data_IF_001354527476
#
_entry.id   IF_001354527476
#
_cell.length_a   1.000
_cell.length_b   1.000
_cell.length_c   1.000
_cell.angle_alpha   90.00
_cell.angle_beta   90.00
_cell.angle_gamma   90.00
#
_symmetry.space_group_name_H-M   'P 1'
#
loop_
_entity.id
_entity.type
_entity.pdbx_description
1 polymer ?
#
# COMPACT_ATOMS: atom_id res chain seq x y z
N UNK A 1 -3.61 8.43 -2.28
CA UNK A 1 -2.94 9.78 -2.51
C UNK A 1 -3.59 10.72 -3.88
N UNK A 2 -4.39 10.12 -4.21
CA UNK A 2 -4.77 11.28 -5.49
C UNK A 2 -6.32 11.35 -5.10
N UNK A 3 -7.03 12.85 -5.97
CA UNK A 3 -8.13 12.60 -6.19
C UNK A 3 -9.13 12.47 -7.47
N UNK A 4 -10.10 12.61 -7.64
CA UNK A 4 -10.75 12.54 -9.07
C UNK A 4 -10.13 13.44 -9.86
N UNK A 5 -9.77 14.55 -9.35
CA UNK A 5 -9.57 15.84 -10.64
C UNK A 5 -7.77 15.54 -10.32
N UNK A 6 -7.02 15.39 -9.97
CA UNK A 6 -5.47 15.57 -9.63
C UNK A 6 -4.84 14.28 -8.95
N UNK A 7 -3.78 14.08 -9.35
CA UNK A 7 -2.55 13.17 -8.71
C UNK A 7 -3.14 11.81 -9.58
N UNK A 8 -2.04 11.10 -9.52
CA UNK A 8 -1.75 9.77 -9.59
C UNK A 8 -0.73 9.17 -8.34
N UNK A 9 -1.80 7.97 -7.97
CA UNK A 9 -0.87 7.58 -6.38
C UNK A 9 0.14 6.78 -7.26
N UNK A 10 0.33 5.66 -8.25
CA UNK A 10 1.10 4.95 -8.71
C UNK A 10 2.77 6.30 -9.16
N UNK A 11 2.23 6.99 -10.31
CA UNK A 11 3.25 8.29 -10.32
C UNK A 11 3.92 8.79 -9.68
N UNK A 12 3.35 9.37 -8.72
CA UNK A 12 3.66 9.90 -6.92
C UNK A 12 4.68 9.01 -5.89
N UNK A 13 4.00 7.92 -5.67
CA UNK A 13 5.17 6.99 -4.97
C UNK A 13 6.31 6.41 -6.24
N UNK A 14 6.22 6.22 -7.13
CA UNK A 14 7.36 5.77 -8.30
C UNK A 14 8.18 7.14 -7.98
N UNK A 15 7.92 8.08 -8.40
CA UNK A 15 8.74 9.61 -8.64
C UNK A 15 9.29 9.97 -7.29
N UNK A 16 8.71 9.84 -5.90
CA UNK A 16 9.44 9.40 -4.57
C UNK A 16 10.05 8.26 -4.50
N UNK A 17 9.56 7.08 -4.51
CA UNK A 17 10.91 5.87 -4.48
C UNK A 17 12.21 5.98 -5.35
N UNK A 18 12.13 6.38 -6.52
CA UNK A 18 13.36 6.79 -7.18
C UNK A 18 14.25 8.32 -7.23
N UNK A 19 13.70 8.90 -5.97
CA UNK A 19 14.09 9.64 -5.54
C UNK A 19 15.19 9.98 -4.39
N UNK A 20 14.53 9.05 -3.55
CA UNK A 20 14.72 8.51 -2.40
C UNK A 20 16.33 8.22 -2.40
N UNK A 21 16.93 8.85 -1.32
CA UNK A 21 18.60 8.71 -1.02
C UNK A 21 19.03 7.82 -0.58
N UNK A 22 18.15 6.72 0.03
CA UNK A 22 17.72 6.20 1.14
C UNK A 22 18.08 4.40 0.97
N UNK A 23 18.50 3.98 0.85
CA UNK A 23 18.30 2.22 0.53
C UNK A 23 18.69 1.47 -0.74
N UNK A 24 17.75 0.96 -1.23
CA UNK A 24 17.91 0.46 -2.64
C UNK A 24 16.49 0.38 -3.43
N UNK A 25 15.86 0.94 -4.12
CA UNK A 25 14.56 0.41 -4.55
C UNK A 25 14.41 -1.07 -5.45
N UNK A 26 14.05 -1.82 -5.17
CA UNK A 26 13.96 -3.14 -5.14
C UNK A 26 12.48 -3.33 -6.71
N UNK A 27 11.39 -2.91 -6.39
CA UNK A 27 10.02 -3.18 -7.16
C UNK A 27 9.13 -1.59 -6.68
N UNK A 28 8.42 -1.74 -7.79
CA UNK A 28 7.19 -0.71 -7.81
C UNK A 28 6.41 -1.38 -8.38
N UNK A 29 4.97 -1.48 -7.38
CA UNK A 29 4.12 -2.51 -7.46
C UNK A 29 2.61 -1.62 -7.51
N UNK A 30 1.54 -2.39 -8.54
CA UNK A 30 0.59 -1.51 -8.71
C UNK A 30 -0.79 -2.51 -8.18
N UNK A 31 -1.49 -2.53 -7.27
CA UNK A 31 -1.87 -3.43 -6.73
C UNK A 31 -3.40 -3.17 -6.82
N UNK A 32 -4.43 -3.73 -8.19
CA UNK A 32 -6.02 -3.42 -8.15
C UNK A 32 -6.70 -4.07 -6.62
N UNK A 33 -7.50 -3.49 -6.30
CA UNK A 33 -8.68 -3.59 -5.38
C UNK A 33 -10.06 -3.56 -5.53
N UNK A 34 -10.55 -3.79 -4.93
CA UNK A 34 -12.14 -3.90 -4.68
C UNK A 34 -12.94 -2.72 -5.38
N UNK A 35 -13.41 -3.03 -6.61
CA UNK A 35 -14.05 -1.32 -7.89
C UNK A 35 -15.50 -1.37 -6.44
N UNK A 36 -16.10 -2.16 -6.20
CA UNK A 36 -16.84 -1.75 -5.49
C UNK A 36 -17.07 -0.90 -3.91
N UNK A 37 -15.86 -1.11 -3.35
CA UNK A 37 -15.75 -0.07 -2.29
C UNK A 37 -16.68 1.46 -2.55
N UNK A 38 -17.61 1.86 -1.81
CA UNK A 38 -17.83 2.98 -2.29
C UNK A 38 -17.07 4.20 -1.89
N UNK A 39 -15.97 4.19 -1.17
CA UNK A 39 -14.82 5.50 -0.54
C UNK A 39 -13.99 5.06 -1.68
N UNK A 40 -13.72 4.23 -2.62
CA UNK A 40 -12.40 4.00 -3.50
C UNK A 40 -12.32 5.47 -4.05
N UNK A 41 -10.94 5.29 -4.58
CA UNK A 41 -10.11 6.65 -5.35
C UNK A 41 -10.65 6.12 -7.04
N UNK A 42 -10.36 7.14 -7.68
CA UNK A 42 -11.06 6.85 -9.41
C UNK A 42 -10.68 5.11 -9.76
N UNK A 43 -9.64 4.60 -9.43
CA UNK A 43 -8.97 2.95 -10.22
C UNK A 43 -9.17 2.13 -9.15
N UNK A 44 -9.48 2.76 -8.06
CA UNK A 44 -9.25 1.66 -6.55
C UNK A 44 -8.04 0.99 -7.17
N UNK A 45 -7.00 1.30 -6.98
CA UNK A 45 -5.69 1.05 -6.87
C UNK A 45 -4.92 1.51 -5.80
N UNK A 46 -4.48 0.43 -5.11
CA UNK A 46 -3.25 0.97 -4.05
C UNK A 46 -2.10 0.70 -4.84
N UNK A 47 -0.70 1.31 -4.26
CA UNK A 47 0.60 1.32 -4.71
C UNK A 47 1.78 0.96 -3.33
N UNK A 48 2.22 -0.03 -3.69
CA UNK A 48 3.61 -0.69 -2.92
C UNK A 48 5.12 -0.37 -3.50
N UNK A 49 5.83 -0.61 -2.49
CA UNK A 49 7.30 -0.06 -2.99
C UNK A 49 7.78 -1.11 -2.11
N UNK A 50 9.09 -1.68 -2.57
CA UNK A 50 10.26 -2.81 -1.62
C UNK A 50 11.69 -2.20 -1.65
N UNK A 51 11.99 -1.92 -0.42
CA UNK A 51 13.41 -1.51 -0.77
C UNK A 51 14.14 -2.45 -0.12
N UNK A 52 16.02 -2.65 -0.67
CA UNK A 52 16.93 -3.04 0.53
C UNK A 52 17.69 -1.86 1.40
N UNK A 53 17.20 -2.08 2.47
CA UNK A 53 18.23 -1.00 3.32
C UNK A 53 18.20 -1.82 4.77
N UNK A 54 19.62 -0.94 5.12
CA UNK A 54 20.33 -1.20 6.25
C UNK A 54 19.56 -1.21 7.46
N UNK A 55 19.54 -1.96 8.39
CA UNK A 55 18.56 -2.06 10.07
C UNK A 55 19.12 -0.46 10.09
N UNK A 56 20.13 0.06 10.41
CA UNK A 56 20.20 1.84 10.81
C UNK A 56 19.86 2.64 9.82
N UNK A 57 19.39 2.70 8.69
CA UNK A 57 18.70 2.96 7.85
C UNK A 57 17.28 3.25 7.79
N UNK A 58 16.76 2.45 8.44
CA UNK A 58 15.02 1.88 8.08
C UNK A 58 14.56 3.25 8.77
N UNK A 59 14.82 4.21 9.36
CA UNK A 59 14.71 5.23 10.27
C UNK A 59 14.19 6.18 9.20
N UNK A 60 15.80 6.65 8.34
CA UNK A 60 15.67 7.70 7.67
C UNK A 60 14.90 7.11 6.51
N UNK A 61 14.54 6.14 5.92
CA UNK A 61 13.96 5.81 4.90
C UNK A 61 12.56 5.92 5.41
N UNK A 62 12.25 5.79 6.17
CA UNK A 62 10.80 5.87 6.81
C UNK A 62 10.09 7.35 6.82
N UNK A 63 11.29 7.94 7.64
CA UNK A 63 10.99 9.78 7.55
C UNK A 63 10.93 10.19 6.48
N UNK A 64 12.05 10.05 5.11
CA UNK A 64 11.70 10.37 4.07
C UNK A 64 10.27 9.76 3.82
N UNK A 65 9.89 8.78 3.60
CA UNK A 65 8.77 8.36 2.81
C UNK A 65 7.11 9.44 3.39
N UNK A 66 7.48 9.00 4.88
CA UNK A 66 6.39 10.06 5.17
C UNK A 66 6.15 11.59 5.05
N UNK A 67 7.28 11.68 4.87
CA UNK A 67 7.71 13.53 4.39
C UNK A 67 6.75 13.82 3.12
N UNK A 68 8.05 12.63 2.38
CA UNK A 68 7.49 12.50 0.66
C UNK A 68 5.86 12.61 0.96
N UNK A 69 5.43 11.23 0.91
CA UNK A 69 3.80 11.84 0.96
C UNK A 69 2.89 12.53 1.83
N UNK A 70 3.71 12.94 2.58
CA UNK A 70 2.79 14.31 2.76
C UNK A 70 2.56 15.93 2.26
N UNK A 71 3.92 16.08 1.59
CA UNK A 71 3.78 17.06 0.61
C UNK A 71 3.23 17.11 -0.66
N UNK A 72 3.60 15.75 -1.74
CA UNK A 72 2.91 15.34 -2.83
C UNK A 72 1.15 14.80 -2.51
N UNK A 73 0.84 14.26 -1.53
CA UNK A 73 -0.59 14.30 -1.11
C UNK A 73 -2.08 14.64 -1.92
N UNK A 74 -2.83 14.71 -2.74
CA UNK A 74 -4.09 15.82 -3.01
C UNK A 74 -5.01 14.95 -1.91
N UNK A 75 -5.11 13.51 -1.42
CA UNK A 75 -5.55 13.39 -0.55
C UNK A 75 -5.94 13.84 0.91
N UNK A 76 -6.84 13.91 1.74
CA UNK A 76 -7.29 14.09 3.23
C UNK A 76 -7.57 12.69 3.78
N UNK A 77 -7.12 11.60 3.27
CA UNK A 77 -7.13 9.82 3.67
C UNK A 77 -6.51 9.55 3.39
N UNK A 78 -4.97 9.84 2.87
CA UNK A 78 -3.49 9.47 3.26
C UNK A 78 -2.99 8.53 4.32
N UNK A 79 -3.01 7.33 4.20
CA UNK A 79 -2.40 6.25 5.27
C UNK A 79 -1.23 5.72 4.15
N UNK A 80 -0.13 5.54 4.81
CA UNK A 80 1.22 4.40 4.73
C UNK A 80 1.15 3.28 5.40
N UNK A 81 1.52 1.86 5.39
CA UNK A 81 1.72 1.18 5.72
C UNK A 81 3.22 0.55 5.42
N UNK A 82 3.73 0.06 5.86
CA UNK A 82 5.14 -0.83 6.01
C UNK A 82 5.81 -1.83 6.85
N UNK A 83 6.14 -2.83 6.29
CA UNK A 83 6.54 -4.21 6.26
C UNK A 83 7.79 -4.23 6.73
N UNK A 84 8.46 -4.79 7.51
CA UNK A 84 10.16 -5.24 7.49
C UNK A 84 10.39 -7.12 7.96
N UNK A 85 10.82 -7.14 6.23
CA UNK A 85 10.91 -8.92 6.54
C UNK A 85 10.74 -9.23 4.87
N UNK A 86 11.32 -10.26 4.68
CA UNK A 86 11.58 -11.21 3.36
C UNK A 86 10.81 -11.52 2.68
N UNK A 87 9.46 -12.12 3.27
CA UNK A 87 8.62 -12.51 2.64
C UNK A 87 7.06 -12.20 3.81
N UNK A 88 6.11 -12.02 2.54
CA UNK A 88 4.68 -11.40 3.35
C UNK A 88 4.22 -12.94 3.83
N UNK A 89 4.01 -12.89 5.37
CA UNK A 89 2.87 -13.19 6.15
C UNK A 89 1.78 -13.79 5.47
N UNK A 90 1.39 -15.41 5.51
CA UNK A 90 0.27 -15.86 5.08
C UNK A 90 -0.89 -15.49 5.31
N UNK A 91 -1.34 -14.50 6.35
CA UNK A 91 -2.38 -14.16 6.63
C UNK A 91 -2.46 -12.82 6.22
N UNK A 92 -1.48 -11.86 5.73
CA UNK A 92 -1.37 -10.55 5.17
C UNK A 92 -1.68 -11.07 3.64
N UNK A 93 -1.44 -11.75 2.82
CA UNK A 93 -1.54 -12.68 1.52
C UNK A 93 -3.12 -12.86 1.37
N UNK A 94 -3.88 -13.21 2.25
CA UNK A 94 -4.92 -13.94 2.24
C UNK A 94 -6.28 -12.89 2.65
N UNK A 95 -5.52 -11.79 3.28
CA UNK A 95 -6.40 -10.29 3.41
C UNK A 95 -6.27 -9.40 2.32
N UNK A 96 -5.27 -9.58 1.82
CA UNK A 96 -4.64 -8.97 0.46
C UNK A 96 -5.63 -9.59 -1.16
N UNK A 97 -5.64 -10.46 -0.84
CA UNK A 97 -6.36 -11.45 -1.89
C UNK A 97 -7.97 -10.75 -1.64
N UNK A 98 -8.43 -11.65 -0.39
CA UNK A 98 -9.56 -11.28 0.19
C UNK A 98 -10.23 -9.59 0.01
N UNK A 99 -9.18 -8.69 0.17
CA UNK A 99 -9.30 -7.04 0.24
C UNK A 99 -10.10 -6.80 -1.67
N UNK A 100 -9.66 -7.95 -2.25
CA UNK A 100 -10.59 -7.54 -3.43
C UNK A 100 -11.27 -7.80 -3.83
N UNK A 101 -12.51 -8.47 -3.07
CA UNK A 101 -13.93 -8.82 -3.20
C UNK A 101 -14.54 -8.82 -1.92
N UNK A 102 -14.27 -8.66 -0.59
CA UNK A 102 -14.76 -8.22 0.52
C UNK A 102 -14.68 -6.66 0.62
N UNK A 103 -15.56 -6.34 1.30
CA UNK A 103 -15.86 -5.07 1.87
C UNK A 103 -15.07 -4.79 3.55
N UNK A 104 -14.02 -4.33 3.90
CA UNK A 104 -13.39 -4.26 4.95
C UNK A 104 -13.77 -2.77 5.79
N UNK A 105 -14.00 -3.00 7.08
CA UNK A 105 -13.35 -1.72 7.99
C UNK A 105 -12.34 -2.03 8.24
N UNK A 106 -12.04 -0.31 9.12
CA UNK A 106 -10.64 0.24 8.85
C UNK A 106 -10.04 -0.65 10.27
N UNK A 107 -10.97 -1.04 11.18
CA UNK A 107 -10.74 -1.74 12.38
C UNK A 107 -9.93 -3.01 12.08
N UNK A 108 -10.11 -4.23 11.19
CA UNK A 108 -10.31 -5.37 10.57
C UNK A 108 -8.60 -5.19 9.75
N UNK A 109 -8.49 -4.10 9.42
CA UNK A 109 -7.68 -3.83 8.14
C UNK A 109 -6.24 -3.58 9.70
N UNK A 110 -6.44 -2.95 10.22
CA UNK A 110 -5.60 -2.56 11.88
C UNK A 110 -5.26 -3.87 12.26
N UNK A 111 -6.27 -4.84 12.65
CA UNK A 111 -6.30 -5.94 13.50
C UNK A 111 -5.29 -7.19 12.66
N UNK A 112 -5.39 -6.90 11.23
CA UNK A 112 -4.59 -8.02 10.78
C UNK A 112 -2.81 -7.59 10.85
N UNK A 113 -2.87 -6.05 10.51
CA UNK A 113 -1.44 -5.56 10.32
C UNK A 113 -0.62 -5.77 11.18
N UNK A 114 -1.70 -5.34 12.94
CA UNK A 114 -1.06 -5.74 13.98
C UNK A 114 -0.06 -7.10 14.69
N UNK A 115 -1.07 -7.76 13.97
CA UNK A 115 -0.91 -9.13 14.61
C UNK A 115 0.50 -10.05 13.51
N UNK A 116 0.57 -9.23 12.17
CA UNK A 116 1.44 -9.57 11.23
C UNK A 116 2.54 -8.73 11.13
N UNK A 117 2.46 -7.97 12.54
CA UNK A 117 4.30 -6.86 12.06
C UNK A 117 4.47 -5.63 10.85
N UNK A 118 3.14 -5.09 10.57
CA UNK A 118 2.74 -4.07 9.30
C UNK A 118 2.34 -3.06 10.62
N UNK A 119 3.12 -2.26 10.53
CA UNK A 119 3.45 -0.71 11.07
C UNK A 119 2.20 0.43 9.96
N UNK A 120 1.53 1.20 11.12
CA UNK A 120 0.43 1.71 9.72
C UNK A 120 0.63 2.88 10.30
N UNK A 121 0.72 3.82 9.29
CA UNK A 121 1.30 5.62 9.98
C UNK A 121 0.12 6.62 9.08
N UNK A 122 -0.58 7.52 9.72
CA UNK A 122 -1.55 7.70 9.09
C UNK A 122 -0.31 9.61 8.47
N UNK A 123 -1.13 9.66 7.07
CA UNK A 123 -0.17 10.80 6.69
C UNK A 123 -0.79 12.00 6.86
N UNK A 124 -2.54 11.84 6.71
CA UNK A 124 -3.66 12.92 6.31
C UNK A 124 -4.75 12.37 6.97
N UNK A 125 -5.04 11.06 6.67
CA UNK A 125 -6.23 10.15 7.30
C UNK A 125 -6.16 9.40 7.30
N UNK A 126 -7.21 8.09 8.12
CA UNK A 126 -6.91 7.14 8.09
C UNK A 126 -7.81 6.02 6.96
N UNK A 127 -8.77 6.58 6.12
CA UNK A 127 -9.35 5.92 5.06
C UNK A 127 -8.92 4.83 4.36
N UNK A 128 -7.37 5.70 4.24
CA UNK A 128 -6.43 4.67 3.05
C UNK A 128 -5.89 3.32 3.65
N UNK A 129 -6.14 2.75 4.59
CA UNK A 129 -5.43 1.94 5.65
C UNK A 129 -6.14 0.45 4.92
N UNK A 130 -7.13 0.11 5.01
CA UNK A 130 -7.42 -0.79 4.22
C UNK A 130 -6.59 -1.35 2.89
N UNK A 131 -6.29 -0.52 2.03
CA UNK A 131 -5.89 -0.23 0.75
C UNK A 131 -4.17 -0.77 1.15
N UNK A 132 -3.68 0.13 1.81
CA UNK A 132 -2.34 0.58 2.20
C UNK A 132 -1.43 -1.44 2.91
N UNK A 133 -2.18 -1.87 3.69
CA UNK A 133 -2.00 -2.87 4.29
C UNK A 133 -2.62 -4.17 3.42
N UNK A 134 -3.60 -4.02 2.43
CA UNK A 134 -3.94 -4.60 1.50
C UNK A 134 -2.90 -5.00 0.32
N UNK A 135 -2.09 -4.14 0.02
CA UNK A 135 -0.95 -3.72 -0.89
C UNK A 135 0.26 -4.32 -0.47
N UNK A 136 0.57 -4.25 0.72
CA UNK A 136 1.37 -4.70 1.64
C UNK A 136 1.22 -6.86 1.38
N UNK A 137 0.13 -7.24 1.44
CA UNK A 137 -0.57 -8.40 1.40
C UNK A 137 -0.76 -9.18 0.05
N UNK A 138 -1.01 -8.20 -1.17
CA UNK A 138 -0.76 -8.41 -2.47
C UNK A 138 0.75 -8.46 -3.03
N UNK A 139 2.06 -8.34 -2.21
CA UNK A 139 3.00 -7.89 -2.77
C UNK A 139 3.57 -9.22 -3.32
N UNK A 140 4.01 -10.16 -3.01
CA UNK A 140 4.08 -11.44 -3.25
C UNK A 140 3.53 -12.36 -4.45
N UNK A 141 2.24 -11.86 -4.75
CA UNK A 141 1.24 -12.48 -5.66
C UNK A 141 1.42 -12.77 -7.43
N UNK A 142 2.20 -12.13 -7.76
CA UNK A 142 2.48 -11.68 -8.82
C UNK A 142 1.81 -11.12 -9.87
N UNK A 143 1.40 -11.71 -10.40
CA UNK A 143 -0.02 -11.67 -11.63
C UNK A 143 -1.01 -11.08 -10.69
N UNK A 144 -1.26 -12.04 -10.04
CA UNK A 144 -2.86 -11.97 -8.90
C UNK A 144 -2.77 -10.41 -8.46
N UNK A 145 -1.67 -9.85 -7.99
CA UNK A 145 -1.54 -8.53 -7.87
C UNK A 145 -2.46 -7.24 -8.84
N UNK A 146 -2.35 -7.61 -9.30
CA UNK A 146 -2.91 -6.59 -10.78
C UNK A 146 -4.01 -6.91 -11.62
N UNK A 147 -4.63 -8.49 -10.94
CA UNK A 147 -6.36 -8.78 -11.29
C UNK A 147 -6.94 -9.06 -10.15
N UNK A 148 -8.09 -8.85 -10.35
CA UNK A 148 -9.27 -9.09 -9.77
C UNK A 148 -9.86 -10.59 -9.26
N UNK A 149 -10.24 -11.72 -8.79
CA UNK A 149 -10.83 -12.84 -8.32
C UNK A 149 -10.93 -13.56 -9.36
N UNK A 150 -12.20 -12.65 -10.18
CA UNK A 150 -12.97 -12.85 -11.20
C UNK A 150 -11.89 -13.42 -12.54
N UNK A 151 -10.62 -12.65 -12.73
CA UNK A 151 -9.66 -12.77 -13.91
C UNK A 151 -8.85 -13.90 -14.01
N UNK A 152 -9.20 -14.72 -12.64
CA UNK A 152 -8.45 -15.95 -12.74
C UNK A 152 -9.03 -16.97 -12.65
N UNK A 153 -10.53 -17.26 -12.63
CA UNK A 153 -11.83 -18.06 -12.26
C UNK A 153 -11.87 -18.67 -14.08
N UNK A 154 -11.48 -19.17 -14.28
CA UNK A 154 -11.54 -20.63 -15.36
C UNK A 154 -12.33 -21.49 -15.76
#
# INVERSE_FOLDING_TARGET
TDTKQQGASWSMVLKVARECPVGTLLEHKIVQLNPNVPEKTTNCVSVGVSFAVREKDLPALLAYFKEALRKNTFSQETTMAYFVGLRIPKELEEYGWRAKSVIYNIGQAMDVASRNGVEVVEITGRRGTIGAVAAIGCFDLGVRAAGLPEDFES
#
